data_IF_671199730719
#
_entry.id   IF_671199730719
#
_cell.length_a   1.000
_cell.length_b   1.000
_cell.length_c   1.000
_cell.angle_alpha   90.00
_cell.angle_beta   90.00
_cell.angle_gamma   90.00
#
_symmetry.space_group_name_H-M   'P 1'
#
loop_
_entity.id
_entity.type
_entity.pdbx_description
1 polymer ?
#
# COMPACT_ATOMS: atom_id res chain seq x y z
N UNK A 1 18.82 6.41 2.71
CA UNK A 1 18.29 7.58 2.74
C UNK A 1 17.55 7.98 4.05
N UNK A 2 18.15 8.90 5.11
CA UNK A 2 17.51 8.92 6.60
C UNK A 2 16.42 9.53 6.57
N UNK A 3 15.31 9.31 7.10
CA UNK A 3 14.32 10.13 6.75
C UNK A 3 13.70 10.27 8.51
N UNK A 4 14.44 11.73 9.27
CA UNK A 4 14.42 12.10 10.42
C UNK A 4 12.92 12.44 10.91
N UNK A 5 11.64 11.96 11.30
CA UNK A 5 10.26 12.77 11.57
C UNK A 5 10.40 11.99 13.18
N UNK A 6 10.45 13.64 13.64
CA UNK A 6 9.96 13.63 15.33
C UNK A 6 9.07 14.43 15.08
N UNK A 7 8.07 13.95 15.52
CA UNK A 7 6.51 14.13 16.12
C UNK A 7 5.84 13.26 16.70
N UNK A 8 5.54 13.61 17.78
CA UNK A 8 4.21 12.42 18.87
C UNK A 8 3.31 12.71 18.64
N UNK A 9 2.46 12.43 17.40
CA UNK A 9 1.02 12.64 16.86
C UNK A 9 0.49 11.31 17.03
N UNK A 10 -0.36 10.92 17.48
CA UNK A 10 -1.28 10.00 17.14
C UNK A 10 -1.47 9.76 15.41
N UNK A 11 -0.66 9.42 14.71
CA UNK A 11 -0.71 9.52 13.46
C UNK A 11 -1.01 8.74 12.71
N UNK A 12 -2.60 8.44 11.65
CA UNK A 12 -3.60 7.63 11.11
C UNK A 12 -2.80 6.94 10.26
N UNK A 13 -1.57 6.04 10.72
CA UNK A 13 -1.25 4.97 10.01
C UNK A 13 -1.91 3.79 9.26
N UNK A 14 -1.23 3.74 8.43
CA UNK A 14 -2.51 2.71 7.53
C UNK A 14 -1.23 1.63 7.03
N UNK A 15 -0.95 0.65 7.58
CA UNK A 15 -0.21 -0.42 7.53
C UNK A 15 -1.24 -1.55 5.67
N UNK A 16 -0.80 -1.09 4.80
CA UNK A 16 -1.62 -1.55 3.47
C UNK A 16 -1.11 -3.62 3.51
N UNK A 17 0.15 -3.53 3.97
CA UNK A 17 0.56 -4.95 3.73
C UNK A 17 -0.14 -5.66 4.54
N UNK A 18 -0.72 -5.42 6.38
CA UNK A 18 -1.12 -6.41 6.98
C UNK A 18 -2.83 -6.81 6.34
N UNK A 19 -3.09 -5.41 5.66
CA UNK A 19 -4.76 -5.14 5.15
C UNK A 19 -4.95 -6.43 3.81
N UNK A 20 -3.69 -6.31 3.31
CA UNK A 20 -4.46 -7.56 2.28
C UNK A 20 -4.32 -8.72 3.09
N UNK A 21 -3.08 -9.27 3.56
CA UNK A 21 -3.07 -10.41 4.28
C UNK A 21 -4.30 -11.03 5.27
N UNK A 22 -4.93 -9.84 5.62
CA UNK A 22 -6.29 -10.13 6.17
C UNK A 22 -7.55 -10.23 5.28
N UNK A 23 -7.67 -9.91 3.80
CA UNK A 23 -8.51 -10.32 2.78
C UNK A 23 -8.45 -11.01 2.43
N UNK A 24 -7.81 -12.02 2.60
CA UNK A 24 -7.52 -13.51 1.69
C UNK A 24 -7.11 -12.81 0.32
N UNK A 25 -6.68 -11.51 -0.15
CA UNK A 25 -6.69 -11.14 -1.41
C UNK A 25 -5.25 -12.17 -2.35
N UNK A 26 -5.85 -13.28 -3.09
CA UNK A 26 -4.72 -14.21 -3.21
C UNK A 26 -4.71 -14.27 -4.99
N UNK A 27 -6.00 -13.38 -5.61
CA UNK A 27 -6.11 -13.52 -7.05
C UNK A 27 -5.02 -12.09 -7.32
N UNK A 28 -3.54 -12.98 -8.47
CA UNK A 28 -2.45 -12.17 -9.16
C UNK A 28 -1.35 -12.01 -7.74
N UNK A 29 -1.26 -12.30 -6.60
CA UNK A 29 -0.43 -11.47 -5.69
C UNK A 29 0.22 -13.44 -4.95
N UNK A 30 1.33 -13.39 -4.48
CA UNK A 30 2.07 -13.97 -4.16
C UNK A 30 2.60 -13.55 -2.47
N UNK A 31 2.24 -13.71 -1.55
CA UNK A 31 2.97 -13.88 -0.02
C UNK A 31 4.28 -13.75 0.12
N UNK A 32 5.39 -13.33 -0.05
CA UNK A 32 6.71 -13.29 0.80
C UNK A 32 7.22 -13.02 1.64
N UNK A 33 8.70 -13.45 2.07
CA UNK A 33 8.92 -12.81 3.33
C UNK A 33 9.31 -11.48 2.93
N UNK A 34 9.23 -10.20 3.55
CA UNK A 34 9.76 -8.98 3.44
C UNK A 34 11.24 -8.62 3.71
N UNK A 35 11.53 -7.20 2.75
CA UNK A 35 12.97 -7.46 3.19
C UNK A 35 13.71 -6.99 5.00
N UNK A 36 12.79 -6.38 5.52
CA UNK A 36 13.22 -7.17 7.55
C UNK A 36 12.53 -8.33 7.81
N UNK A 37 13.00 -8.35 8.72
CA UNK A 37 12.78 -9.80 9.74
C UNK A 37 11.27 -9.41 10.42
N UNK A 38 10.62 -10.77 9.90
CA UNK A 38 9.46 -10.97 10.19
C UNK A 38 8.16 -10.27 9.39
N UNK A 39 8.40 -9.28 8.56
CA UNK A 39 7.94 -8.43 7.49
C UNK A 39 7.13 -9.20 6.41
N UNK A 40 6.55 -9.46 5.66
CA UNK A 40 5.76 -9.84 4.69
C UNK A 40 5.76 -8.55 3.45
N UNK A 41 5.76 -9.56 2.21
CA UNK A 41 5.64 -8.67 1.19
C UNK A 41 4.95 -9.70 -0.04
N UNK A 42 4.65 -8.83 -0.90
CA UNK A 42 3.60 -9.52 -1.76
C UNK A 42 4.35 -9.60 -3.14
N UNK A 43 4.46 -10.38 -4.08
CA UNK A 43 5.20 -10.45 -5.45
C UNK A 43 3.59 -10.56 -6.23
N UNK A 44 3.75 -9.60 -7.36
CA UNK A 44 2.24 -9.30 -8.62
C UNK A 44 2.86 -10.03 -9.81
N UNK A 45 2.09 -11.45 -10.08
CA UNK A 45 2.30 -12.22 -11.04
C UNK A 45 1.60 -11.46 -12.20
N UNK A 46 1.80 -12.01 -13.30
CA UNK A 46 1.97 -11.36 -14.60
C UNK A 46 0.82 -10.44 -15.25
N UNK A 47 -0.66 -11.43 -14.71
CA UNK A 47 -1.92 -10.92 -15.27
C UNK A 47 -2.69 -10.41 -14.26
N UNK A 48 -2.20 -10.52 -12.96
CA UNK A 48 -3.04 -9.29 -11.97
C UNK A 48 -1.80 -8.61 -11.31
N UNK A 49 -1.49 -7.03 -12.11
CA UNK A 49 -1.01 -6.13 -12.00
C UNK A 49 -1.71 -5.57 -10.70
N UNK A 50 -2.67 -5.42 -10.38
CA UNK A 50 -3.68 -4.51 -9.55
C UNK A 50 -4.25 -5.28 -8.46
N UNK A 51 -4.36 -4.82 -7.22
CA UNK A 51 -4.97 -4.95 -6.11
C UNK A 51 -6.11 -4.13 -5.62
N UNK A 52 -6.95 -4.81 -5.95
CA UNK A 52 -7.96 -3.45 -4.85
C UNK A 52 -7.85 -3.66 -3.56
N UNK A 53 -7.61 -2.56 -3.00
CA UNK A 53 -7.94 -2.76 -1.28
C UNK A 53 -8.88 -2.93 -0.92
N UNK A 54 -9.32 -3.38 0.15
CA UNK A 54 -10.77 -3.57 0.86
C UNK A 54 -11.62 -2.76 1.12
N UNK A 55 -12.39 -2.63 1.01
CA UNK A 55 -13.78 -1.02 0.84
C UNK A 55 -12.42 -0.70 2.44
N UNK A 56 -12.83 -1.18 3.62
CA UNK A 56 -12.47 -0.77 4.73
C UNK A 56 -11.26 0.18 4.42
N UNK A 57 -10.28 0.01 4.04
CA UNK A 57 -8.90 0.55 3.25
C UNK A 57 -9.02 1.67 2.87
N UNK A 58 -10.03 1.79 1.65
CA UNK A 58 -10.36 2.34 1.12
C UNK A 58 -10.87 3.65 1.96
N UNK A 59 -11.67 3.48 2.44
CA UNK A 59 -12.46 4.29 3.84
C UNK A 59 -11.51 5.13 4.40
N UNK A 60 -10.61 4.39 5.18
CA UNK A 60 -9.38 5.03 6.22
C UNK A 60 -8.38 5.63 5.40
N UNK A 61 -7.87 5.06 4.02
CA UNK A 61 -7.08 6.39 3.27
C UNK A 61 -8.20 7.52 2.69
N UNK A 62 -9.44 6.91 2.38
CA UNK A 62 -10.41 8.64 1.33
C UNK A 62 -10.16 9.58 2.68
N UNK A 63 -10.55 9.16 4.70
CA UNK A 63 -10.58 9.83 5.37
C UNK A 63 -9.16 10.76 5.65
N UNK A 64 -7.72 9.69 5.89
CA UNK A 64 -6.78 10.41 5.48
C UNK A 64 -6.45 11.86 5.08
N UNK A 65 -7.02 11.41 3.00
CA UNK A 65 -7.33 12.87 2.50
C UNK A 65 -8.22 13.77 3.02
N UNK A 66 -9.09 13.37 3.17
CA UNK A 66 -9.66 14.45 3.74
C UNK A 66 -9.53 14.94 4.77
N UNK A 67 -8.81 14.73 6.06
CA UNK A 67 -8.77 14.77 7.21
C UNK A 67 -6.87 15.54 7.31
N UNK A 68 -5.92 15.08 6.33
CA UNK A 68 -4.82 15.59 6.27
C UNK A 68 -4.65 16.31 5.25
N UNK A 69 -3.78 17.49 5.12
CA UNK A 69 -3.40 18.24 3.93
C UNK A 69 -2.09 17.36 3.65
N UNK A 70 -1.44 17.23 4.22
CA UNK A 70 -0.06 16.04 4.23
C UNK A 70 -0.12 14.39 4.87
N UNK A 71 0.59 14.26 3.89
CA UNK A 71 0.56 12.54 4.26
C UNK A 71 1.90 11.82 3.67
N UNK A 72 2.12 10.74 4.37
CA UNK A 72 3.72 10.19 3.90
C UNK A 72 3.40 8.88 3.23
N UNK A 73 4.13 8.37 2.04
CA UNK A 73 4.02 6.73 1.75
C UNK A 73 5.25 6.53 1.79
N UNK A 74 5.75 5.30 2.65
CA UNK A 74 6.74 4.42 3.37
C UNK A 74 6.01 2.96 1.93
N UNK A 75 7.15 2.93 1.76
CA UNK A 75 7.18 1.74 0.53
C UNK A 75 8.86 1.12 0.37
N UNK A 76 8.75 -0.22 0.66
CA UNK A 76 9.91 -1.18 -0.13
C UNK A 76 9.57 -1.85 -1.49
N UNK A 77 10.25 -1.19 -2.18
CA UNK A 77 9.97 -1.80 -3.40
C UNK A 77 11.21 -2.71 -4.11
N UNK A 78 10.93 -4.05 -4.56
CA UNK A 78 11.98 -5.02 -5.79
C UNK A 78 10.77 -4.59 -6.79
N UNK A 79 11.98 -4.16 -8.01
CA UNK A 79 11.46 -4.43 -9.57
C UNK A 79 12.54 -4.40 -10.23
N UNK A 80 12.06 -5.36 -11.16
CA UNK A 80 12.77 -6.09 -12.33
C UNK A 80 13.82 -4.37 -13.03
N UNK A 81 15.20 -4.72 -13.72
CA UNK A 81 15.63 -3.36 -13.91
C UNK A 81 14.66 -3.05 -15.23
N UNK A 82 14.87 -1.87 -15.81
CA UNK A 82 14.38 -1.42 -16.63
C UNK A 82 12.91 -1.55 -17.03
N UNK A 83 12.01 -1.49 -16.34
CA UNK A 83 10.74 -1.60 -15.85
C UNK A 83 10.10 -0.40 -15.12
N UNK A 84 8.58 -0.20 -15.74
CA UNK A 84 8.14 0.96 -15.39
C UNK A 84 6.40 0.14 -14.76
N UNK A 85 6.06 0.62 -13.36
CA UNK A 85 4.84 -0.02 -12.58
C UNK A 85 4.72 1.22 -11.93
N UNK A 86 3.35 1.18 -11.43
CA UNK A 86 2.30 1.83 -10.40
C UNK A 86 2.50 1.25 -9.17
N UNK A 87 2.97 2.22 -7.84
CA UNK A 87 3.67 1.67 -6.89
C UNK A 87 1.72 2.01 -6.41
N UNK A 88 1.08 2.94 -6.57
CA UNK A 88 -0.25 3.27 -5.85
C UNK A 88 -0.92 4.35 -6.84
N UNK A 89 -2.37 4.03 -7.11
CA UNK A 89 -3.25 4.85 -7.71
C UNK A 89 -4.82 5.24 -7.08
N UNK A 90 -4.78 6.28 -6.80
CA UNK A 90 -6.21 6.97 -6.47
C UNK A 90 -6.71 7.14 -7.77
N UNK A 91 -8.16 6.27 -7.94
CA UNK A 91 -8.90 6.56 -9.43
C UNK A 91 -10.36 7.43 -8.13
N UNK A 92 -10.63 8.33 -8.64
CA UNK A 92 -12.09 8.66 -8.20
C UNK A 92 -13.20 7.82 -8.97
N UNK A 93 -14.08 7.06 -8.69
CA UNK A 93 -14.76 6.36 -9.90
C UNK A 93 -15.93 7.35 -10.05
N UNK A 94 -15.83 7.62 -10.95
CA UNK A 94 -17.12 7.99 -12.20
C UNK A 94 -18.58 7.73 -11.93
N UNK A 95 -19.19 8.24 -10.62
CA UNK A 95 -20.46 8.00 -10.23
C UNK A 95 -21.29 9.75 -10.45
N UNK A 96 -21.33 9.94 -11.37
CA UNK A 96 -22.57 11.04 -11.45
C UNK A 96 -23.85 10.42 -11.78
#
# INVERSE_FOLDING_TARGET
LFLLRMQPCQDYQIDIIHELDSANATYGITQVAGLHNGSKAFIFRDVGRAVQAPPHIMEKVAQLFRSKSEFTFLASIQQKSSSSGVIFSIHESEHR
#
